data_IF_197064748232
#
_entry.id   IF_197064748232
#
_cell.length_a   1.000
_cell.length_b   1.000
_cell.length_c   1.000
_cell.angle_alpha   90.00
_cell.angle_beta   90.00
_cell.angle_gamma   90.00
#
_symmetry.space_group_name_H-M   'P 1'
#
loop_
_entity.id
_entity.type
_entity.pdbx_description
1 polymer ?
#
# COMPACT_ATOMS: atom_id res chain seq x y z
N UNK A 1 -7.32 12.55 -33.12
CA UNK A 1 -8.20 11.69 -33.66
C UNK A 1 -9.00 12.04 -34.74
N UNK A 2 -9.47 11.38 -35.53
CA UNK A 2 -10.86 12.02 -36.26
C UNK A 2 -12.15 11.76 -36.20
N UNK A 3 -13.19 12.72 -36.45
CA UNK A 3 -14.11 13.16 -36.43
C UNK A 3 -15.06 11.84 -36.34
N UNK A 4 -14.71 10.53 -37.20
CA UNK A 4 -15.51 9.61 -37.35
C UNK A 4 -15.07 8.22 -36.65
N UNK A 5 -14.32 8.67 -35.42
CA UNK A 5 -14.07 7.70 -34.47
C UNK A 5 -12.73 7.97 -33.84
N UNK A 6 -12.61 6.75 -32.89
CA UNK A 6 -11.43 6.42 -32.48
C UNK A 6 -10.53 5.01 -33.20
N UNK A 7 -9.68 4.51 -33.60
CA UNK A 7 -8.86 4.21 -34.14
C UNK A 7 -7.97 3.05 -33.43
N UNK A 8 -8.05 1.51 -33.01
CA UNK A 8 -7.16 1.24 -32.67
C UNK A 8 -5.88 0.87 -32.87
N UNK A 9 -4.64 1.62 -32.69
CA UNK A 9 -3.24 1.25 -32.89
C UNK A 9 -2.89 -0.06 -32.60
N UNK A 10 -2.05 -0.65 -33.79
CA UNK A 10 -1.52 -2.15 -33.11
C UNK A 10 -0.83 -2.39 -31.92
N UNK A 11 0.11 -0.99 -31.39
CA UNK A 11 1.01 -1.31 -30.61
C UNK A 11 -0.09 -1.10 -29.22
N UNK A 12 0.24 -2.57 -28.69
CA UNK A 12 -0.15 -2.29 -27.36
C UNK A 12 0.40 -1.22 -26.18
N UNK A 13 1.23 -0.54 -26.49
CA UNK A 13 1.70 0.05 -25.40
C UNK A 13 1.15 0.80 -24.58
N UNK A 14 0.36 1.73 -25.53
CA UNK A 14 -0.70 2.86 -24.87
C UNK A 14 -2.11 2.45 -24.61
N UNK A 15 -2.92 1.49 -23.77
CA UNK A 15 -3.53 1.22 -23.56
C UNK A 15 -4.52 2.64 -23.33
N UNK A 16 -5.57 2.99 -24.45
CA UNK A 16 -6.42 4.36 -24.67
C UNK A 16 -7.51 3.60 -24.35
N UNK A 17 -7.68 4.41 -22.37
CA UNK A 17 -8.44 3.96 -21.75
C UNK A 17 -9.35 5.40 -21.77
N UNK A 18 -10.78 5.26 -21.47
CA UNK A 18 -11.74 6.15 -21.61
C UNK A 18 -12.32 6.15 -20.12
N UNK A 19 -13.17 7.37 -19.70
CA UNK A 19 -13.86 7.61 -18.40
C UNK A 19 -15.20 7.81 -18.80
N UNK A 20 -16.30 6.90 -17.89
CA UNK A 20 -17.51 7.03 -18.59
C UNK A 20 -18.18 8.01 -17.01
N UNK A 21 -18.34 9.21 -17.89
CA UNK A 21 -18.63 10.56 -15.97
C UNK A 21 -20.12 10.35 -16.13
N UNK A 22 -21.06 10.47 -14.96
CA UNK A 22 -22.22 10.87 -15.11
C UNK A 22 -22.11 12.30 -15.65
N UNK A 23 -23.38 12.67 -15.85
CA UNK A 23 -23.53 13.83 -16.25
C UNK A 23 -24.57 14.93 -14.84
N UNK A 24 -25.13 14.00 -13.90
CA UNK A 24 -24.87 14.24 -12.71
C UNK A 24 -24.67 13.34 -11.96
N UNK A 25 -23.68 13.76 -10.58
CA UNK A 25 -23.76 11.93 -9.93
C UNK A 25 -24.70 12.20 -8.78
N UNK A 26 -25.69 13.04 -8.70
CA UNK A 26 -26.46 13.26 -7.89
C UNK A 26 -28.11 12.24 -8.41
N UNK A 27 -27.73 12.20 -9.99
CA UNK A 27 -29.05 11.72 -10.95
C UNK A 27 -28.52 10.88 -11.97
N UNK A 28 -28.42 9.81 -11.87
CA UNK A 28 -27.34 9.05 -12.58
C UNK A 28 -28.41 8.86 -14.23
N UNK A 29 -29.83 9.38 -13.67
CA UNK A 29 -30.75 8.91 -14.90
C UNK A 29 -30.81 9.92 -15.87
N UNK A 30 -30.07 10.92 -15.61
CA UNK A 30 -29.22 12.12 -16.49
C UNK A 30 -28.23 11.38 -17.51
N UNK A 31 -27.87 10.38 -16.82
CA UNK A 31 -27.40 9.27 -18.45
C UNK A 31 -25.51 10.12 -18.02
N UNK A 32 -24.85 9.42 -19.16
CA UNK A 32 -22.94 9.46 -18.56
C UNK A 32 -22.51 10.58 -20.03
N UNK A 33 -21.20 11.14 -20.22
CA UNK A 33 -20.57 10.96 -21.32
C UNK A 33 -19.55 10.20 -21.31
N UNK A 34 -18.76 10.11 -22.49
CA UNK A 34 -17.50 9.40 -22.35
C UNK A 34 -16.24 10.53 -22.83
N UNK A 35 -15.17 10.01 -21.87
CA UNK A 35 -14.17 11.24 -21.77
C UNK A 35 -13.01 9.82 -22.22
N UNK A 36 -12.47 10.43 -23.34
CA UNK A 36 -10.87 10.16 -23.32
C UNK A 36 -9.70 10.74 -22.07
N UNK A 37 -8.49 10.64 -23.07
CA UNK A 37 -7.01 11.06 -22.20
C UNK A 37 -6.68 11.95 -23.11
N UNK A 38 -7.60 12.80 -23.92
CA UNK A 38 -7.10 14.07 -25.38
C UNK A 38 -7.24 15.18 -24.82
N UNK A 39 -5.81 15.62 -24.83
CA UNK A 39 -6.02 17.09 -24.31
C UNK A 39 -6.86 18.02 -25.06
N UNK A 40 -7.39 18.39 -26.31
CA UNK A 40 -7.82 18.92 -27.10
C UNK A 40 -9.08 18.82 -26.78
N UNK A 41 -9.91 17.48 -27.06
CA UNK A 41 -11.38 17.04 -27.80
C UNK A 41 -11.50 15.75 -26.79
N UNK A 42 -11.20 16.10 -25.48
CA UNK A 42 -11.77 14.65 -24.66
C UNK A 42 -13.09 13.85 -24.59
N UNK A 43 -14.10 14.65 -25.01
CA UNK A 43 -15.72 14.32 -24.85
C UNK A 43 -15.99 13.59 -26.34
N UNK A 44 -16.40 11.85 -26.29
CA UNK A 44 -17.09 12.31 -27.50
C UNK A 44 -18.44 11.91 -27.04
N UNK A 45 -19.48 11.90 -28.49
CA UNK A 45 -20.89 12.24 -28.47
C UNK A 45 -21.25 11.97 -29.76
N UNK A 46 -22.93 11.85 -30.28
CA UNK A 46 -23.19 12.37 -31.66
C UNK A 46 -24.53 12.75 -31.34
N UNK A 47 -24.62 13.32 -31.99
CA UNK A 47 -25.96 14.60 -32.11
C UNK A 47 -26.61 13.89 -32.96
N UNK A 48 -27.57 12.90 -33.44
CA UNK A 48 -28.31 11.86 -33.87
C UNK A 48 -28.32 10.45 -33.93
N UNK A 49 -29.45 9.94 -34.22
CA UNK A 49 -29.42 8.40 -33.91
C UNK A 49 -29.31 8.00 -35.75
N UNK A 50 -27.31 8.09 -36.18
CA UNK A 50 -26.96 8.00 -37.12
C UNK A 50 -25.74 7.40 -36.90
N UNK A 51 -25.35 7.08 -38.03
CA UNK A 51 -23.66 5.94 -37.99
C UNK A 51 -22.45 7.36 -37.86
N UNK A 52 -21.48 7.38 -36.94
CA UNK A 52 -20.53 8.53 -36.99
C UNK A 52 -20.21 8.64 -34.94
N UNK A 53 -19.26 9.60 -35.20
CA UNK A 53 -19.06 9.86 -33.75
C UNK A 53 -18.14 11.68 -33.83
N UNK A 54 -18.45 12.29 -33.05
CA UNK A 54 -18.19 13.66 -32.94
C UNK A 54 -17.30 13.71 -31.60
N UNK A 55 -16.14 14.72 -31.34
CA UNK A 55 -15.63 15.35 -30.25
C UNK A 55 -15.22 16.37 -29.83
N UNK A 56 -15.30 17.07 -28.61
CA UNK A 56 -15.36 17.98 -27.87
C UNK A 56 -14.72 18.40 -27.21
N UNK A 57 -14.17 19.41 -26.50
CA UNK A 57 -13.66 20.26 -25.74
C UNK A 57 -14.63 20.38 -24.36
N UNK A 58 -15.77 20.91 -24.67
CA UNK A 58 -16.80 20.99 -23.53
C UNK A 58 -18.12 19.73 -23.40
N UNK A 59 -17.47 19.73 -21.98
CA UNK A 59 -18.31 18.58 -21.12
C UNK A 59 -19.84 18.88 -21.60
N UNK A 60 -20.41 19.97 -21.30
CA UNK A 60 -21.68 20.23 -21.65
C UNK A 60 -22.45 20.33 -22.73
N UNK A 61 -21.59 20.29 -24.20
CA UNK A 61 -21.85 20.08 -25.29
C UNK A 61 -21.81 18.72 -25.64
N UNK A 62 -21.51 17.60 -24.84
CA UNK A 62 -21.53 16.33 -24.89
C UNK A 62 -22.74 16.20 -24.35
N UNK A 63 -22.58 16.17 -22.52
CA UNK A 63 -24.18 15.79 -21.86
C UNK A 63 -24.85 16.63 -22.71
N UNK A 64 -25.56 17.39 -23.61
CA UNK A 64 -26.42 17.46 -23.81
C UNK A 64 -26.83 16.20 -25.20
N UNK A 65 -26.24 15.17 -25.02
CA UNK A 65 -26.38 13.93 -25.83
C UNK A 65 -25.82 12.94 -25.41
N UNK A 66 -26.92 12.59 -23.93
CA UNK A 66 -26.18 11.60 -23.30
C UNK A 66 -26.19 10.16 -23.55
N UNK A 67 -25.36 9.08 -23.02
CA UNK A 67 -25.71 7.83 -23.58
C UNK A 67 -26.03 7.40 -22.13
N UNK A 68 -26.36 6.18 -21.92
CA UNK A 68 -26.31 5.39 -21.61
C UNK A 68 -26.31 3.70 -21.31
N UNK A 69 -25.81 3.30 -19.83
CA UNK A 69 -25.40 2.26 -20.52
C UNK A 69 -26.25 0.86 -19.94
N UNK A 70 -25.97 0.14 -21.14
CA UNK A 70 -27.12 -1.37 -20.75
C UNK A 70 -26.27 -2.38 -20.51
N UNK A 71 -26.72 -2.76 -19.97
CA UNK A 71 -26.19 -4.30 -19.57
C UNK A 71 -27.08 -5.45 -19.76
N UNK A 72 -27.10 -6.06 -21.01
CA UNK A 72 -27.18 -7.37 -21.76
C UNK A 72 -26.74 -8.45 -21.79
N UNK A 73 -26.00 -9.18 -20.84
CA UNK A 73 -25.68 -10.00 -20.13
C UNK A 73 -24.51 -9.58 -18.91
N UNK A 74 -23.77 -10.52 -18.22
CA UNK A 74 -22.99 -10.61 -17.25
C UNK A 74 -21.41 -9.58 -17.84
N UNK A 75 -21.49 -10.13 -19.53
CA UNK A 75 -19.88 -9.98 -20.36
C UNK A 75 -20.40 -9.03 -21.65
N UNK A 76 -21.48 -8.36 -21.72
CA UNK A 76 -21.93 -7.52 -22.98
C UNK A 76 -22.35 -6.38 -22.32
N UNK A 77 -22.40 -5.28 -22.42
CA UNK A 77 -22.10 -3.69 -22.19
C UNK A 77 -22.52 -2.91 -23.49
N UNK A 78 -23.59 -2.10 -23.29
CA UNK A 78 -24.01 -1.54 -24.46
C UNK A 78 -23.75 -0.06 -23.90
N UNK A 79 -23.17 0.79 -24.99
CA UNK A 79 -23.17 2.15 -24.61
C UNK A 79 -24.14 2.92 -25.81
N UNK A 80 -25.36 3.04 -25.88
CA UNK A 80 -26.57 3.51 -25.99
C UNK A 80 -26.06 5.25 -26.02
N UNK A 81 -26.82 5.76 -27.30
CA UNK A 81 -26.95 6.90 -27.56
C UNK A 81 -28.52 7.77 -27.41
N UNK A 82 -28.69 8.41 -26.48
CA UNK A 82 -29.94 9.16 -26.12
C UNK A 82 -30.92 8.40 -25.40
N UNK A 83 -30.40 7.34 -24.50
CA UNK A 83 -31.45 6.63 -23.46
C UNK A 83 -32.08 5.56 -23.80
N UNK A 84 -31.85 5.09 -25.34
CA UNK A 84 -32.85 4.35 -25.76
C UNK A 84 -31.90 3.03 -26.17
N UNK A 85 -32.38 1.72 -26.02
CA UNK A 85 -32.02 0.73 -26.36
C UNK A 85 -32.07 0.40 -28.00
N UNK A 86 -32.72 1.23 -28.49
CA UNK A 86 -32.82 1.53 -30.13
C UNK A 86 -32.26 2.79 -30.73
N UNK A 87 -31.76 3.30 -29.83
CA UNK A 87 -30.03 3.96 -30.59
C UNK A 87 -29.08 3.98 -30.66
N UNK A 88 -28.54 4.89 -31.58
CA UNK A 88 -27.21 4.04 -31.64
C UNK A 88 -26.49 3.53 -30.99
N UNK A 89 -25.91 2.36 -31.15
CA UNK A 89 -25.04 1.66 -30.47
C UNK A 89 -23.30 2.04 -30.59
N UNK A 90 -22.72 2.20 -29.49
CA UNK A 90 -21.23 2.13 -29.56
C UNK A 90 -20.62 1.13 -30.13
N UNK A 91 -20.23 0.76 -31.50
CA UNK A 91 -19.65 -0.76 -31.95
C UNK A 91 -18.00 -0.40 -32.72
N UNK A 92 -17.29 -1.39 -32.41
CA UNK A 92 -16.16 -1.84 -33.06
C UNK A 92 -16.64 -2.14 -34.51
N UNK A 93 -15.93 -1.68 -35.42
CA UNK A 93 -16.18 -1.92 -37.01
C UNK A 93 -14.35 -2.20 -37.63
N UNK A 94 -14.21 -3.38 -37.77
CA UNK A 94 -12.60 -4.01 -38.32
C UNK A 94 -12.72 -3.91 -40.07
N UNK A 95 -13.54 -3.30 -40.83
CA UNK A 95 -13.17 -3.13 -42.19
C UNK A 95 -12.05 -2.72 -42.45
N UNK A 96 -11.55 -2.78 -43.98
CA UNK A 96 -11.01 -2.02 -44.67
C UNK A 96 -10.36 -0.34 -44.45
N UNK A 97 -11.76 -0.01 -44.47
CA UNK A 97 -11.89 1.65 -44.13
C UNK A 97 -10.87 2.35 -43.06
N UNK A 98 -10.81 0.81 -41.68
CA UNK A 98 -9.66 1.07 -40.44
C UNK A 98 -10.63 1.17 -39.16
N UNK A 99 -10.17 -0.29 -38.57
CA UNK A 99 -9.91 -0.15 -36.88
C UNK A 99 -10.68 0.95 -36.44
N UNK A 100 -12.10 0.69 -36.24
CA UNK A 100 -12.77 2.56 -35.50
C UNK A 100 -13.78 1.74 -34.41
N UNK A 101 -13.81 2.59 -33.49
CA UNK A 101 -14.92 2.53 -32.75
C UNK A 101 -15.52 3.84 -33.02
N UNK A 102 -17.42 3.84 -33.29
CA UNK A 102 -17.98 4.92 -32.99
C UNK A 102 -19.37 4.28 -33.08
N UNK A 103 -20.60 5.04 -33.28
CA UNK A 103 -21.69 4.82 -32.88
C UNK A 103 -22.15 4.41 -34.17
N UNK A 104 -23.31 3.04 -34.00
CA UNK A 104 -23.98 2.62 -35.37
C UNK A 104 -25.40 2.40 -34.89
N UNK A 105 -26.24 2.65 -35.89
CA UNK A 105 -27.20 2.56 -35.58
C UNK A 105 -27.90 1.14 -36.02
N UNK A 106 -27.44 0.34 -36.89
CA UNK A 106 -27.67 -0.97 -37.23
C UNK A 106 -26.58 -1.88 -37.06
N UNK A 107 -26.94 -2.93 -35.97
CA UNK A 107 -25.89 -3.60 -35.47
C UNK A 107 -25.17 -4.86 -36.34
N UNK A 108 -24.56 -4.10 -37.42
CA UNK A 108 -23.73 -5.81 -37.81
C UNK A 108 -22.38 -5.19 -37.25
N UNK A 109 -21.85 -4.11 -36.57
CA UNK A 109 -20.34 -3.99 -35.97
C UNK A 109 -20.11 -5.27 -34.67
N UNK A 110 -18.86 -5.60 -34.51
CA UNK A 110 -18.57 -6.15 -33.20
C UNK A 110 -19.44 -5.53 -31.92
N UNK A 111 -19.83 -5.86 -31.32
CA UNK A 111 -19.74 -6.08 -29.79
C UNK A 111 -18.18 -5.40 -28.91
N UNK A 112 -18.49 -4.59 -28.15
CA UNK A 112 -17.55 -4.26 -27.36
C UNK A 112 -17.56 -3.80 -25.99
N UNK A 113 -16.46 -4.72 -25.89
CA UNK A 113 -16.02 -4.97 -24.25
C UNK A 113 -15.65 -4.11 -23.55
N UNK A 114 -16.49 -3.19 -22.54
CA UNK A 114 -15.65 -2.55 -21.21
C UNK A 114 -14.69 -3.26 -20.06
N UNK A 115 -13.94 -3.11 -19.55
CA UNK A 115 -13.11 -3.58 -18.77
C UNK A 115 -12.56 -2.42 -17.88
N UNK A 116 -12.65 -2.52 -16.75
CA UNK A 116 -12.19 -1.53 -15.53
C UNK A 116 -10.66 -1.71 -15.36
N UNK A 117 -10.20 -0.80 -16.11
CA UNK A 117 -8.79 -0.38 -15.61
C UNK A 117 -8.74 -0.27 -13.80
N UNK A 118 -8.18 -1.52 -13.56
CA UNK A 118 -7.24 -1.20 -12.10
C UNK A 118 -5.76 -0.48 -12.02
N UNK A 119 -6.72 0.63 -11.38
CA UNK A 119 -5.08 1.37 -10.50
C UNK A 119 -4.78 0.45 -9.33
N UNK A 120 -3.47 -0.20 -9.71
CA UNK A 120 -2.22 -0.30 -8.52
C UNK A 120 -2.03 0.82 -7.28
N UNK A 121 -2.79 0.65 -6.29
CA UNK A 121 -2.42 1.13 -5.31
C UNK A 121 -0.79 1.03 -4.79
N UNK A 122 -0.31 2.45 -4.57
CA UNK A 122 1.06 2.12 -3.90
C UNK A 122 0.96 3.35 -3.22
N UNK A 123 2.21 3.36 -2.00
CA UNK A 123 2.62 4.59 -1.59
C UNK A 123 4.22 4.31 -0.92
N UNK A 124 4.73 5.22 -0.62
CA UNK A 124 6.41 5.31 -0.11
C UNK A 124 6.48 5.50 1.62
N UNK A 125 7.61 5.21 1.60
CA UNK A 125 7.95 5.33 3.31
C UNK A 125 9.12 5.75 3.47
N UNK A 126 9.69 6.56 3.90
CA UNK A 126 10.97 7.25 3.92
C UNK A 126 11.74 6.02 5.49
N UNK A 127 12.37 5.36 5.09
CA UNK A 127 13.93 4.63 6.13
C UNK A 127 14.55 5.79 6.46
N UNK A 128 14.80 6.06 7.98
CA UNK A 128 15.45 6.86 8.47
C UNK A 128 17.37 6.21 8.36
N UNK A 129 18.37 7.15 8.56
CA UNK A 129 19.98 6.39 8.66
C UNK A 129 20.13 5.63 9.55
N UNK A 130 19.05 5.27 11.24
CA UNK A 130 18.84 4.41 11.92
C UNK A 130 18.25 3.11 11.12
N UNK A 131 18.04 2.94 9.80
CA UNK A 131 17.50 1.91 9.45
C UNK A 131 16.25 1.45 9.69
N UNK A 132 15.34 2.31 9.76
CA UNK A 132 14.23 1.77 10.60
C UNK A 132 13.22 2.72 10.16
N UNK A 133 11.79 2.11 10.18
CA UNK A 133 10.64 3.60 9.99
C UNK A 133 9.56 2.55 10.66
N UNK A 134 8.04 2.91 10.27
CA UNK A 134 6.93 2.12 10.77
C UNK A 134 6.20 2.63 9.68
N UNK A 135 5.50 1.90 9.06
CA UNK A 135 4.13 2.11 8.44
C UNK A 135 2.64 1.52 8.32
N UNK A 136 1.59 2.37 8.43
CA UNK A 136 0.43 1.23 8.55
C UNK A 136 -0.35 1.19 6.89
N UNK A 137 -0.54 -0.22 6.44
CA UNK A 137 -0.75 -0.50 5.03
C UNK A 137 -2.00 -1.03 5.05
N UNK A 138 -2.84 -0.21 4.26
CA UNK A 138 -4.18 0.31 4.34
C UNK A 138 -4.75 -0.86 3.77
N UNK A 139 -4.25 -1.28 2.66
CA UNK A 139 -4.51 -2.69 2.07
C UNK A 139 -3.73 -3.39 1.41
N UNK A 140 -3.69 -4.91 1.34
CA UNK A 140 -3.01 -5.82 0.96
C UNK A 140 -1.80 -5.57 0.51
N UNK A 141 -0.56 -5.65 0.31
CA UNK A 141 0.62 -5.03 -0.09
C UNK A 141 1.74 -5.80 -0.49
N UNK A 142 2.73 -6.06 -1.02
CA UNK A 142 4.53 -6.44 -0.57
C UNK A 142 5.07 -4.96 -0.73
N UNK A 143 6.34 -5.15 -0.37
CA UNK A 143 7.28 -4.10 0.15
C UNK A 143 8.21 -4.18 -0.47
N UNK A 144 9.12 -3.17 -0.96
CA UNK A 144 10.51 -3.59 -1.57
C UNK A 144 11.40 -2.32 -1.10
N UNK A 145 12.72 -2.60 -0.75
CA UNK A 145 13.18 -1.79 -0.55
C UNK A 145 13.54 -2.04 1.10
N UNK A 146 12.73 -2.62 1.68
CA UNK A 146 12.98 -3.22 2.84
C UNK A 146 12.10 -4.59 3.21
N UNK A 147 12.70 -5.02 4.43
CA UNK A 147 11.52 -5.72 5.06
C UNK A 147 10.78 -5.27 5.97
N UNK A 148 9.68 -6.03 6.08
CA UNK A 148 8.28 -5.47 7.17
C UNK A 148 8.50 -6.48 8.41
N UNK A 149 7.99 -6.10 9.25
CA UNK A 149 7.81 -6.97 10.73
C UNK A 149 6.72 -5.96 11.15
N UNK A 150 6.13 -7.51 11.64
CA UNK A 150 5.09 -7.16 13.18
C UNK A 150 5.52 -7.12 13.79
N UNK A 151 5.11 -6.55 15.36
CA UNK A 151 5.41 -6.80 16.52
C UNK A 151 4.72 -7.58 17.60
N UNK A 152 5.43 -8.37 18.57
CA UNK A 152 4.96 -8.44 19.85
C UNK A 152 5.37 -8.24 20.32
N UNK A 153 5.47 -7.76 22.35
CA UNK A 153 5.85 -7.86 23.17
C UNK A 153 5.55 -8.90 23.98
N UNK A 154 7.03 -8.54 25.00
CA UNK A 154 7.33 -9.42 26.24
C UNK A 154 8.15 -8.96 27.11
N UNK A 155 7.46 -8.41 28.64
CA UNK A 155 7.96 -7.80 28.85
C UNK A 155 8.26 -6.15 28.83
N UNK A 156 9.78 -5.60 28.59
CA UNK A 156 10.01 -4.36 28.14
C UNK A 156 10.91 -4.58 26.98
N UNK A 157 10.60 -5.57 26.08
CA UNK A 157 11.13 -6.16 24.50
C UNK A 157 10.03 -6.24 23.56
N UNK A 158 10.59 -5.39 22.80
CA UNK A 158 9.51 -5.18 21.47
C UNK A 158 10.37 -6.53 20.36
N UNK A 159 9.77 -7.94 19.91
CA UNK A 159 9.88 -8.88 19.23
C UNK A 159 9.42 -8.49 18.36
N UNK A 160 10.39 -8.69 17.04
CA UNK A 160 10.43 -8.11 15.42
C UNK A 160 10.04 -9.85 14.47
N UNK A 161 8.60 -9.60 14.28
CA UNK A 161 8.43 -11.34 13.64
C UNK A 161 8.43 -10.58 12.11
N UNK A 162 9.17 -11.01 11.19
CA UNK A 162 9.38 -10.85 9.51
C UNK A 162 7.71 -11.31 9.06
N UNK A 163 7.72 -10.73 8.20
CA UNK A 163 5.99 -10.85 7.19
C UNK A 163 6.83 -11.16 5.64
N UNK A 164 6.57 -12.66 5.16
CA UNK A 164 7.21 -12.73 4.19
C UNK A 164 6.25 -12.99 3.02
N UNK A 165 6.05 -12.34 2.29
CA UNK A 165 4.93 -12.40 1.50
C UNK A 165 3.94 -11.20 1.31
N UNK A 166 3.02 -11.32 1.10
CA UNK A 166 1.94 -10.07 1.45
C UNK A 166 1.44 -9.65 2.44
N UNK A 167 1.73 -8.78 2.89
CA UNK A 167 1.00 -8.06 3.87
C UNK A 167 -0.06 -7.88 4.24
N UNK A 168 -0.73 -8.07 5.24
CA UNK A 168 -2.44 -8.13 4.80
C UNK A 168 -2.77 -6.48 5.14
N UNK A 169 -3.69 -6.26 4.81
CA UNK A 169 -4.48 -4.61 5.07
C UNK A 169 -4.87 -4.64 6.54
N UNK A 170 -4.59 -2.96 6.66
CA UNK A 170 -4.88 -2.84 8.02
C UNK A 170 -3.76 -2.61 8.81
N UNK A 171 -2.69 -3.35 8.01
CA UNK A 171 -1.68 -4.02 9.14
C UNK A 171 -0.44 -2.70 9.30
N UNK A 172 -0.22 -2.10 11.05
CA UNK A 172 0.80 -1.81 11.26
C UNK A 172 2.26 -2.23 11.28
N UNK A 173 3.13 -1.96 10.91
CA UNK A 173 4.27 -2.53 11.01
C UNK A 173 5.63 -2.07 11.06
N UNK A 174 6.91 -2.40 11.61
CA UNK A 174 8.41 -1.75 11.22
C UNK A 174 8.86 -2.54 10.01
N UNK A 175 9.65 -1.53 9.45
CA UNK A 175 9.98 -1.47 8.01
C UNK A 175 11.43 -1.59 8.95
N UNK A 176 12.68 -2.48 8.18
CA UNK A 176 13.81 -2.31 8.62
C UNK A 176 15.10 -2.98 7.31
N UNK A 177 15.89 -2.09 6.93
CA UNK A 177 16.38 -1.33 5.68
C UNK A 177 17.57 -0.67 5.46
N UNK A 178 18.06 -0.40 4.50
CA UNK A 178 19.42 0.69 4.13
C UNK A 178 18.64 1.70 4.18
N UNK A 179 19.12 3.06 4.78
CA UNK A 179 18.32 4.79 4.68
C UNK A 179 18.26 4.72 3.08
N UNK A 180 16.98 5.37 3.00
CA UNK A 180 16.26 5.24 1.53
C UNK A 180 14.94 5.32 1.40
N UNK A 181 13.80 4.59 0.22
CA UNK A 181 12.70 4.74 0.30
C UNK A 181 12.47 3.30 0.07
N UNK A 182 11.60 3.08 1.01
CA UNK A 182 10.40 1.64 1.38
C UNK A 182 9.10 1.79 0.21
N UNK A 183 8.50 1.20 -0.93
CA UNK A 183 7.83 1.19 -1.61
C UNK A 183 6.50 0.26 -1.83
N UNK A 184 5.75 0.26 -0.96
CA UNK A 184 4.91 -0.63 -0.97
C UNK A 184 3.69 -0.59 -1.97
N UNK A 185 3.23 -1.64 -2.90
CA UNK A 185 2.53 -2.00 -4.20
C UNK A 185 1.36 -3.10 -3.28
N UNK A 186 0.11 -2.74 -3.93
CA UNK A 186 -0.80 -3.37 -4.01
C UNK A 186 -0.86 -4.92 -4.51
N UNK A 187 -1.28 -5.62 -3.36
CA UNK A 187 -0.93 -7.22 -4.00
C UNK A 187 -2.41 -8.30 -3.98
N UNK A 188 -2.22 -8.68 -4.98
CA UNK A 188 -3.66 -9.59 -5.38
C UNK A 188 -3.08 -11.32 -4.45
N UNK A 189 -2.25 -11.15 -3.66
CA UNK A 189 -1.73 -12.74 -3.32
C UNK A 189 -2.49 -13.63 -2.11
N UNK A 190 -2.62 -13.81 -1.69
CA UNK A 190 -2.72 -14.70 -0.52
C UNK A 190 -2.22 -13.92 0.80
N UNK A 191 -2.64 -12.88 1.33
CA UNK A 191 -1.34 -12.18 2.67
C UNK A 191 -1.16 -13.35 3.99
N UNK A 192 0.25 -13.01 4.25
CA UNK A 192 0.96 -13.70 5.05
C UNK A 192 -0.10 -13.84 6.88
N UNK A 193 -0.24 -14.65 7.40
CA UNK A 193 -0.72 -14.63 8.72
C UNK A 193 -0.08 -13.57 9.64
N UNK A 194 -0.51 -12.92 10.12
CA UNK A 194 -0.08 -12.07 11.37
C UNK A 194 -1.26 -12.34 12.57
N UNK A 195 0.28 -12.31 13.71
CA UNK A 195 -0.80 -12.74 14.90
C UNK A 195 0.06 -12.37 16.40
N UNK A 196 -1.11 -11.88 17.11
CA UNK A 196 -0.48 -10.88 18.46
C UNK A 196 -0.06 -9.51 18.12
N UNK A 197 -0.01 -8.63 16.72
CA UNK A 197 0.52 -7.98 15.98
C UNK A 197 0.08 -6.64 17.28
N UNK A 198 1.03 -5.77 18.04
CA UNK A 198 0.55 -4.88 19.34
C UNK A 198 0.48 -3.27 18.20
N UNK A 199 1.07 -3.56 16.44
CA UNK A 199 1.32 -2.50 16.18
C UNK A 199 -0.21 -1.79 15.92
N UNK A 200 -0.48 -0.24 16.17
CA UNK A 200 -1.92 0.11 15.11
C UNK A 200 -1.21 1.42 14.30
N UNK A 201 -1.94 1.81 13.73
CA UNK A 201 -1.68 2.67 12.47
C UNK A 201 -2.73 3.53 12.33
N UNK A 202 -2.84 4.94 11.89
CA UNK A 202 -3.05 6.19 10.99
C UNK A 202 -3.20 6.36 9.81
N UNK A 203 -3.94 7.04 8.91
CA UNK A 203 -3.99 6.96 7.96
C UNK A 203 -3.41 8.88 7.79
N UNK A 204 -3.88 9.15 9.11
CA UNK A 204 -3.52 10.73 9.13
C UNK A 204 -2.78 11.29 10.19
N UNK A 205 -1.99 12.69 9.82
CA UNK A 205 -1.23 12.77 11.26
C UNK A 205 -2.23 13.04 12.21
N UNK A 206 -1.58 12.65 13.35
CA UNK A 206 -2.89 12.80 14.76
C UNK A 206 -1.63 12.76 16.34
N UNK A 207 -2.43 13.53 16.78
CA UNK A 207 -2.07 14.04 18.45
C UNK A 207 -2.17 12.53 19.64
N UNK A 208 -1.34 13.12 20.33
CA UNK A 208 -1.92 12.39 21.36
C UNK A 208 -3.06 11.83 21.47
N UNK A 209 -3.76 12.71 21.88
CA UNK A 209 -5.25 12.86 21.99
C UNK A 209 -5.97 12.26 21.16
N UNK A 210 -5.46 12.57 20.04
CA UNK A 210 -6.36 11.87 18.80
C UNK A 210 -6.48 10.39 18.76
N UNK A 211 -4.76 10.25 19.25
CA UNK A 211 -4.73 8.64 19.31
C UNK A 211 -5.42 7.88 20.32
N UNK A 212 -5.61 8.72 21.06
CA UNK A 212 -6.69 8.32 22.19
C UNK A 212 -5.61 7.84 23.58
N UNK A 213 -5.18 8.71 23.63
CA UNK A 213 -3.95 8.77 24.48
C UNK A 213 -5.23 9.22 26.16
N UNK A 214 -4.76 8.37 27.13
CA UNK A 214 -5.61 8.88 28.42
C UNK A 214 -4.71 8.79 29.53
N UNK A 215 -4.92 8.95 30.97
CA UNK A 215 -3.85 8.93 32.29
C UNK A 215 -3.71 7.25 32.48
N UNK A 216 -4.28 6.35 31.79
CA UNK A 216 -4.16 4.80 31.77
C UNK A 216 -3.45 4.31 30.79
N UNK A 217 -3.53 5.20 29.45
CA UNK A 217 -2.84 4.48 28.21
C UNK A 217 -2.43 5.50 27.65
N UNK A 218 -0.40 5.04 27.46
CA UNK A 218 0.22 5.90 27.03
C UNK A 218 0.33 5.30 25.20
N UNK A 219 0.87 6.62 24.08
CA UNK A 219 1.26 6.35 23.20
C UNK A 219 2.59 6.02 22.89
N UNK A 220 2.96 4.85 22.38
CA UNK A 220 4.75 4.52 21.65
C UNK A 220 4.97 4.76 20.26
N UNK A 221 5.88 5.36 20.01
CA UNK A 221 5.98 5.38 18.54
C UNK A 221 7.90 4.87 18.23
N UNK A 222 7.77 4.21 17.32
CA UNK A 222 9.34 4.47 16.64
C UNK A 222 10.31 5.74 16.65
N UNK A 223 11.32 6.03 17.49
CA UNK A 223 12.21 6.73 17.31
C UNK A 223 13.30 6.37 17.77
N UNK A 224 14.25 7.25 17.88
CA UNK A 224 16.18 7.01 18.01
C UNK A 224 16.46 8.10 19.17
N UNK A 225 16.77 7.42 20.69
CA UNK A 225 17.06 7.95 21.53
C UNK A 225 18.56 7.56 22.04
N UNK A 226 19.82 8.12 21.86
CA UNK A 226 20.91 8.07 22.27
C UNK A 226 21.67 6.78 21.40
N UNK A 227 21.31 7.08 20.36
CA UNK A 227 21.71 5.94 19.32
C UNK A 227 21.19 4.86 19.19
N UNK A 228 19.57 4.63 20.23
CA UNK A 228 18.98 3.34 20.42
C UNK A 228 17.78 3.33 19.69
N UNK A 229 17.11 2.92 18.76
CA UNK A 229 16.45 2.22 17.78
C UNK A 229 15.12 1.63 18.77
N UNK A 230 14.06 2.11 19.49
CA UNK A 230 13.11 1.68 20.19
C UNK A 230 11.12 2.44 19.77
N UNK A 231 10.62 1.94 20.67
CA UNK A 231 9.44 2.21 20.68
C UNK A 231 9.67 3.53 21.92
N UNK A 232 9.16 4.57 21.55
CA UNK A 232 9.52 5.56 22.76
C UNK A 232 7.79 6.05 22.96
N UNK A 233 7.78 6.75 24.25
CA UNK A 233 6.34 7.56 24.67
C UNK A 233 6.21 8.84 23.25
N UNK A 234 5.51 9.00 23.20
CA UNK A 234 4.92 9.80 21.41
C UNK A 234 4.97 11.39 22.20
N UNK A 235 5.86 12.45 21.86
CA UNK A 235 5.92 13.67 22.06
C UNK A 235 5.48 14.74 21.07
N UNK A 236 4.18 15.31 20.96
CA UNK A 236 3.61 15.75 19.79
C UNK A 236 3.02 14.96 18.58
N UNK A 237 2.92 14.89 17.65
CA UNK A 237 2.43 14.53 16.35
C UNK A 237 2.97 13.23 15.83
N UNK A 238 2.22 12.58 15.77
CA UNK A 238 2.53 11.03 14.65
C UNK A 238 2.07 11.78 13.47
N UNK A 239 3.08 11.18 12.57
CA UNK A 239 2.67 11.41 10.97
C UNK A 239 1.42 10.25 10.46
N UNK A 240 1.09 10.91 9.58
CA UNK A 240 0.36 9.96 8.23
C UNK A 240 0.89 8.80 7.85
N UNK A 241 -0.17 7.63 7.71
CA UNK A 241 0.92 6.21 8.07
C UNK A 241 1.74 5.80 8.45
N UNK A 242 1.67 5.75 9.37
CA UNK A 242 2.52 5.13 10.68
C UNK A 242 2.14 4.39 11.36
N UNK A 243 2.78 3.39 12.48
CA UNK A 243 2.36 2.66 12.71
C UNK A 243 2.65 3.30 14.59
N UNK A 244 1.84 3.03 15.58
CA UNK A 244 2.40 3.35 17.21
C UNK A 244 1.91 1.90 17.37
N UNK A 245 1.79 2.12 19.26
CA UNK A 245 1.84 0.88 19.96
C UNK A 245 1.08 1.80 21.68
N UNK A 246 0.14 1.01 22.02
CA UNK A 246 -0.83 1.63 23.21
C UNK A 246 -0.28 0.76 24.30
N UNK A 247 0.36 1.78 25.32
CA UNK A 247 0.98 0.53 26.49
C UNK A 247 -0.47 1.14 27.51
N UNK A 248 -0.44 0.50 28.75
CA UNK A 248 -0.79 0.60 29.91
C UNK A 248 0.33 1.45 30.87
N UNK A 249 -0.57 2.48 31.31
CA UNK A 249 0.38 3.29 31.98
C UNK A 249 0.75 2.18 33.64
N UNK A 250 1.27 2.71 34.16
CA UNK A 250 2.07 1.49 35.58
C UNK A 250 3.00 0.23 34.73
N UNK A 251 2.87 0.01 33.82
CA UNK A 251 3.91 -0.88 33.24
C UNK A 251 5.56 -0.10 33.52
N UNK A 252 5.70 0.88 33.64
CA UNK A 252 6.79 1.22 33.99
C UNK A 252 8.51 1.34 33.10
N UNK A 253 7.63 1.15 31.88
CA UNK A 253 8.84 0.85 30.38
C UNK A 253 8.51 2.42 30.01
N UNK A 254 9.69 2.69 29.75
CA UNK A 254 10.53 3.99 29.63
C UNK A 254 10.59 3.53 27.90
N UNK A 255 10.72 2.44 27.37
CA UNK A 255 10.94 2.19 25.75
C UNK A 255 10.82 0.87 25.84
N UNK A 256 10.27 0.40 24.72
CA UNK A 256 10.35 -0.70 24.16
C UNK A 256 11.52 -0.90 23.34
N UNK A 257 12.55 -1.87 23.54
CA UNK A 257 13.57 -1.87 22.71
C UNK A 257 13.57 -3.55 21.55
N UNK A 258 13.51 -3.31 20.35
CA UNK A 258 14.13 -4.37 19.60
C UNK A 258 15.29 -5.35 20.12
N UNK A 259 14.63 -7.02 20.36
CA UNK A 259 15.41 -7.72 20.91
C UNK A 259 16.09 -8.28 19.26
N UNK A 260 16.99 -7.10 18.89
CA UNK A 260 18.27 -7.40 18.00
C UNK A 260 18.80 -8.27 18.94
N UNK A 261 18.71 -9.59 18.04
CA UNK A 261 19.58 -10.80 18.99
C UNK A 261 20.36 -10.78 19.84
N UNK A 262 20.04 -11.13 21.37
CA UNK A 262 20.49 -10.44 22.33
C UNK A 262 21.84 -11.01 22.16
N UNK A 263 22.68 -10.13 22.47
CA UNK A 263 24.15 -10.33 23.04
C UNK A 263 23.81 -10.66 24.09
N UNK A 264 22.82 -11.67 24.56
CA UNK A 264 22.11 -12.55 25.35
C UNK A 264 23.39 -13.51 25.20
N UNK A 265 24.36 -13.98 26.34
CA UNK A 265 25.07 -15.10 26.55
C UNK A 265 24.93 -16.56 25.16
N UNK A 266 25.10 -15.91 24.48
CA UNK A 266 25.22 -16.98 23.01
C UNK A 266 25.83 -18.79 23.68
N UNK A 267 24.83 -19.55 23.94
CA UNK A 267 25.76 -20.47 24.47
C UNK A 267 25.93 -21.11 23.55
N UNK A 268 27.34 -20.55 22.55
CA UNK A 268 27.94 -20.73 21.75
C UNK A 268 29.11 -21.72 22.50
N UNK A 269 28.95 -22.98 21.76
CA UNK A 269 30.57 -23.84 22.42
C UNK A 269 31.73 -23.21 22.01
N UNK A 270 31.72 -21.98 22.83
CA UNK A 270 33.00 -21.33 22.95
C UNK A 270 34.06 -22.05 23.67
N UNK A 271 35.04 -22.77 23.39
CA UNK A 271 35.96 -23.71 23.90
C UNK A 271 37.12 -22.84 24.50
N UNK A 272 36.95 -22.50 25.42
CA UNK A 272 38.46 -21.68 25.96
C UNK A 272 39.71 -22.48 26.32
N UNK A 273 40.40 -21.90 25.48
CA UNK A 273 41.64 -22.10 25.22
C UNK A 273 43.06 -21.88 26.48
N UNK A 274 44.21 -22.77 26.49
CA UNK A 274 45.03 -22.79 27.47
C UNK A 274 45.56 -21.16 27.36
N UNK A 275 45.34 -20.30 28.35
CA UNK A 275 45.92 -18.94 27.80
C UNK A 275 44.82 -17.68 28.18
N UNK A 276 43.46 -18.01 27.67
CA UNK A 276 42.57 -17.18 28.17
C UNK A 276 42.61 -16.51 28.99
N UNK A 277 42.61 -15.20 29.68
CA UNK A 277 42.24 -15.16 30.83
C UNK A 277 41.26 -14.64 30.97
N UNK A 278 40.32 -15.55 32.28
CA UNK A 278 38.48 -14.83 32.31
C UNK A 278 38.61 -13.98 33.26
N UNK A 279 37.55 -13.20 33.60
CA UNK A 279 37.19 -12.13 34.51
C UNK A 279 35.62 -12.66 34.96
N UNK A 280 35.61 -12.26 36.15
CA UNK A 280 33.96 -12.21 36.07
C UNK A 280 33.23 -11.21 36.24
N UNK A 281 32.11 -10.91 36.38
CA UNK A 281 31.62 -9.59 35.95
C UNK A 281 32.18 -7.94 37.27
N UNK A 282 32.29 -8.40 38.43
CA UNK A 282 33.47 -7.62 39.03
C UNK A 282 34.77 -7.32 38.81
N UNK A 283 35.16 -7.82 37.16
CA UNK A 283 36.52 -7.48 36.61
C UNK A 283 37.62 -8.45 37.60
N UNK A 284 37.42 -9.26 38.36
CA UNK A 284 38.40 -9.66 38.60
C UNK A 284 38.96 -11.28 37.97
N UNK A 285 39.95 -11.97 37.66
CA UNK A 285 40.72 -12.65 37.16
C UNK A 285 39.73 -13.99 37.99
N UNK A 286 39.50 -14.83 37.59
CA UNK A 286 39.04 -16.48 37.79
C UNK A 286 39.55 -17.24 36.89
N UNK A 287 39.43 -18.49 37.78
CA UNK A 287 39.74 -19.69 36.98
C UNK A 287 38.85 -20.42 36.01
N UNK A 288 39.41 -21.21 35.44
CA UNK A 288 38.10 -21.99 34.77
C UNK A 288 37.34 -23.49 35.89
N UNK A 289 37.57 -23.24 36.86
CA UNK A 289 36.71 -24.27 37.63
C UNK A 289 35.43 -23.12 38.24
N UNK A 290 35.63 -21.69 37.96
CA UNK A 290 34.56 -20.51 38.40
C UNK A 290 33.34 -21.08 37.80
N UNK A 291 32.40 -20.92 38.47
CA UNK A 291 30.92 -21.26 37.95
C UNK A 291 30.08 -19.72 37.92
N UNK A 292 29.73 -20.10 36.73
CA UNK A 292 29.08 -18.56 36.17
C UNK A 292 29.39 -17.60 35.27
N UNK A 293 28.83 -16.25 35.18
CA UNK A 293 29.07 -15.27 33.85
C UNK A 293 30.53 -15.21 33.97
N UNK A 294 31.47 -15.50 33.18
CA UNK A 294 32.72 -14.78 33.08
C UNK A 294 32.79 -13.94 31.69
N UNK A 295 33.87 -13.08 31.73
CA UNK A 295 34.15 -12.40 30.26
C UNK A 295 35.38 -12.88 29.53
N UNK A 296 35.63 -13.37 28.57
CA UNK A 296 36.59 -13.78 28.04
C UNK A 296 37.00 -13.05 26.77
N UNK A 297 37.96 -12.47 26.65
CA UNK A 297 38.54 -11.82 25.42
C UNK A 297 37.59 -10.48 24.92
N UNK A 298 36.79 -10.09 26.33
CA UNK A 298 35.96 -8.86 26.00
C UNK A 298 34.54 -9.50 25.38
N UNK A 299 33.66 -11.32 25.80
CA UNK A 299 32.87 -11.70 25.31
C UNK A 299 32.14 -11.93 26.63
N UNK A 300 31.00 -11.96 27.12
CA UNK A 300 30.53 -12.21 28.02
C UNK A 300 30.32 -14.26 27.91
N UNK A 301 30.12 -14.84 28.97
CA UNK A 301 30.23 -16.59 28.51
C UNK A 301 29.48 -16.99 30.00
N UNK A 302 28.76 -17.81 30.15
CA UNK A 302 28.07 -18.48 31.01
C UNK A 302 29.37 -19.61 31.03
N UNK A 303 30.50 -20.17 32.01
CA UNK A 303 31.07 -20.87 32.59
C UNK A 303 30.50 -22.04 33.43
N UNK A 304 30.00 -23.34 33.10
CA UNK A 304 28.72 -24.12 33.77
C UNK A 304 29.80 -25.41 34.89
#
# INVERSE_FOLDING_TARGET
MSSDGFRVNESWGDLHYVTIEAINDDDLSAGYVIKSHSDTTPYFYQTANKNGMEATNNKGTAASYPITVNFVSSSDIQLCLGGSASGAILRYNPTSSGNMFRYYRNGTQEAIYLYKKETTKSFDVAITSAGYATAYVPFAATVTGATAYYVTVEGSSAKLHEIEGTIPANTGVVLKGVAGTAKFTESKDAPATVTGNVLKGTLEAKTQAELGETEIKLIYVLNEVDGKVGFYHLDGTLAANRAYMEVAVGVGVKAFFFDEEATGIQNSQFTIHNGDVMYNLSGQVVGKDYKGIVIVNGKKMLNK
#
